data_IF_249293086074
#
_entry.id   IF_249293086074
#
_cell.length_a   1.000
_cell.length_b   1.000
_cell.length_c   1.000
_cell.angle_alpha   90.00
_cell.angle_beta   90.00
_cell.angle_gamma   90.00
#
_symmetry.space_group_name_H-M   'P 1'
#
loop_
_entity.id
_entity.type
_entity.pdbx_description
1 polymer ?
#
# COMPACT_ATOMS: atom_id res chain seq x y z
N UNK A 1 -54.69 -4.95 52.57
CA UNK A 1 -54.41 -3.53 51.82
C UNK A 1 -52.75 -3.19 51.33
N UNK A 2 -51.82 -3.52 50.45
CA UNK A 2 -50.36 -3.10 50.42
C UNK A 2 -49.89 -4.00 49.52
N UNK A 3 -50.26 -3.95 48.25
CA UNK A 3 -49.95 -4.92 47.19
C UNK A 3 -49.94 -4.22 45.71
N UNK A 4 -49.80 -2.77 45.60
CA UNK A 4 -50.29 -2.18 44.16
C UNK A 4 -49.13 -0.94 44.43
N UNK A 5 -48.39 -0.77 44.69
CA UNK A 5 -47.89 0.28 44.93
C UNK A 5 -46.09 -0.11 44.14
N UNK A 6 -46.12 -1.06 44.02
CA UNK A 6 -44.30 -1.42 43.76
C UNK A 6 -44.31 -1.90 42.15
N UNK A 7 -45.53 -1.87 41.58
CA UNK A 7 -45.86 -2.25 39.71
C UNK A 7 -45.72 -0.87 38.91
N UNK A 8 -45.99 0.03 39.31
CA UNK A 8 -45.96 1.26 38.50
C UNK A 8 -44.59 2.07 38.58
N UNK A 9 -43.48 1.50 39.36
CA UNK A 9 -42.19 2.53 39.22
C UNK A 9 -41.39 1.81 38.11
N UNK A 10 -41.97 0.16 38.35
CA UNK A 10 -40.80 -0.53 37.36
C UNK A 10 -41.17 -0.31 35.60
N UNK A 11 -42.27 -0.01 35.40
CA UNK A 11 -43.06 0.42 34.34
C UNK A 11 -42.06 1.64 33.41
N UNK A 12 -42.34 2.57 34.38
CA UNK A 12 -41.95 4.02 34.26
C UNK A 12 -40.51 3.86 34.05
N UNK A 13 -39.79 2.92 34.33
CA UNK A 13 -38.28 2.91 33.99
C UNK A 13 -37.68 2.26 33.20
N UNK A 14 -38.46 1.47 32.24
CA UNK A 14 -38.50 1.01 31.35
C UNK A 14 -38.74 1.43 29.92
N UNK A 15 -39.77 2.41 30.35
CA UNK A 15 -40.40 3.20 29.19
C UNK A 15 -39.81 4.44 28.38
N UNK A 16 -38.72 4.43 29.68
CA UNK A 16 -37.64 5.98 29.68
C UNK A 16 -36.69 5.81 29.03
N UNK A 17 -36.25 4.37 29.00
CA UNK A 17 -34.55 4.25 28.41
C UNK A 17 -35.11 3.49 26.67
N UNK A 18 -36.54 3.38 26.29
CA UNK A 18 -36.50 2.72 24.84
C UNK A 18 -36.86 4.22 24.24
N UNK A 19 -36.94 5.24 24.98
CA UNK A 19 -37.43 6.47 24.01
C UNK A 19 -35.86 7.42 23.52
N UNK A 20 -34.81 7.04 24.66
CA UNK A 20 -33.61 7.94 24.20
C UNK A 20 -32.76 7.00 23.21
N UNK A 21 -33.22 5.62 22.52
CA UNK A 21 -32.36 5.15 21.80
C UNK A 21 -33.20 5.43 20.44
N UNK A 22 -33.97 6.31 19.67
CA UNK A 22 -34.33 6.65 18.67
C UNK A 22 -33.89 7.49 18.14
N UNK A 23 -33.17 8.44 18.60
CA UNK A 23 -32.59 9.93 18.50
C UNK A 23 -31.88 10.45 17.50
N UNK A 24 -31.02 9.37 17.00
CA UNK A 24 -29.95 10.00 15.92
C UNK A 24 -29.54 9.36 14.81
N UNK A 25 -30.58 9.09 13.84
CA UNK A 25 -30.60 8.29 12.58
C UNK A 25 -29.90 9.82 12.08
N UNK A 26 -28.76 10.26 12.16
CA UNK A 26 -27.84 11.35 11.66
C UNK A 26 -27.66 10.87 9.78
N UNK A 27 -28.50 11.47 8.98
CA UNK A 27 -28.68 11.03 7.81
C UNK A 27 -27.39 12.02 7.11
N UNK A 28 -26.32 11.44 7.34
CA UNK A 28 -24.85 11.77 6.70
C UNK A 28 -25.25 11.32 4.91
N UNK A 29 -25.53 12.62 4.63
CA UNK A 29 -25.09 13.18 3.51
C UNK A 29 -24.17 13.11 3.00
N UNK A 30 -23.32 12.03 2.44
CA UNK A 30 -22.41 12.03 1.87
C UNK A 30 -22.56 12.99 0.17
N UNK A 31 -21.88 14.73 0.50
CA UNK A 31 -21.38 15.12 -1.01
C UNK A 31 -20.52 14.08 -1.20
N UNK A 32 -20.70 13.59 -2.08
CA UNK A 32 -19.96 13.13 -3.25
C UNK A 32 -19.52 14.23 -3.67
N UNK A 33 -18.11 14.78 -3.25
CA UNK A 33 -16.92 15.58 -3.77
C UNK A 33 -16.38 15.12 -5.33
N UNK A 34 -17.28 14.86 -6.12
CA UNK A 34 -16.63 14.79 -7.69
C UNK A 34 -15.14 15.59 -7.33
N UNK A 35 -14.40 14.58 -7.37
CA UNK A 35 -12.86 15.60 -7.00
C UNK A 35 -12.40 15.74 -8.47
N UNK A 36 -12.34 16.82 -8.25
CA UNK A 36 -12.01 17.51 -9.58
C UNK A 36 -10.13 17.22 -10.06
N UNK A 37 -9.99 16.11 -11.11
CA UNK A 37 -8.93 15.22 -11.10
C UNK A 37 -7.55 16.27 -11.61
N UNK A 38 -8.00 17.23 -12.11
CA UNK A 38 -7.15 17.93 -13.36
C UNK A 38 -6.38 17.49 -14.08
N UNK A 39 -5.06 17.60 -14.51
CA UNK A 39 -4.67 16.63 -16.24
C UNK A 39 -4.27 15.03 -15.33
N UNK A 40 -4.79 14.40 -16.34
CA UNK A 40 -4.43 12.71 -15.45
C UNK A 40 -3.71 12.36 -17.05
N UNK A 41 -3.09 11.65 -16.77
CA UNK A 41 -2.14 10.68 -17.89
C UNK A 41 -2.42 9.49 -17.75
N UNK A 42 -2.10 8.60 -19.21
CA UNK A 42 -2.55 7.42 -19.41
C UNK A 42 -1.80 6.75 -20.89
N UNK A 43 -0.79 5.71 -20.64
CA UNK A 43 -0.74 5.22 -19.22
C UNK A 43 0.54 5.34 -18.27
N UNK A 44 -0.16 5.19 -16.88
CA UNK A 44 1.10 5.87 -15.99
C UNK A 44 2.49 5.15 -15.93
N UNK A 45 2.72 4.17 -16.55
CA UNK A 45 4.05 3.11 -16.51
C UNK A 45 4.14 2.43 -17.75
N UNK A 46 4.90 2.88 -18.41
CA UNK A 46 5.87 1.76 -19.36
C UNK A 46 6.61 0.97 -19.64
N UNK A 47 6.81 -0.07 -19.95
CA UNK A 47 8.18 -0.55 -19.70
C UNK A 47 8.50 -0.82 -21.48
N UNK A 48 10.02 -0.91 -21.50
CA UNK A 48 10.21 -1.25 -22.91
C UNK A 48 11.80 -1.98 -23.20
N UNK A 49 11.67 -3.61 -23.42
CA UNK A 49 12.82 -4.08 -23.97
C UNK A 49 13.65 -3.58 -24.89
N UNK A 50 14.52 -2.92 -24.80
CA UNK A 50 15.43 -2.31 -26.15
C UNK A 50 16.76 -2.76 -26.66
N UNK A 51 16.59 -2.90 -27.92
CA UNK A 51 18.00 -3.55 -28.28
C UNK A 51 18.35 -1.68 -28.90
N UNK A 52 20.22 -1.92 -28.62
CA UNK A 52 20.80 -0.66 -29.14
C UNK A 52 20.91 -0.07 -30.56
N UNK A 53 20.84 1.24 -30.75
CA UNK A 53 20.42 1.86 -32.14
C UNK A 53 18.97 1.85 -32.39
N UNK A 54 18.03 1.10 -31.83
CA UNK A 54 16.86 0.70 -32.22
C UNK A 54 15.96 2.22 -31.68
N UNK A 55 15.17 2.30 -32.32
CA UNK A 55 13.93 4.01 -32.32
C UNK A 55 12.69 2.87 -31.74
N UNK A 56 11.75 2.94 -30.38
CA UNK A 56 10.57 2.66 -30.41
C UNK A 56 9.02 4.55 -30.34
N UNK A 57 8.11 3.64 -30.62
CA UNK A 57 7.23 4.76 -30.95
C UNK A 57 6.02 4.51 -29.41
N UNK A 58 6.25 5.50 -28.37
CA UNK A 58 5.03 5.21 -28.04
C UNK A 58 4.18 6.47 -27.63
N UNK A 59 2.77 6.50 -27.30
CA UNK A 59 2.00 7.21 -27.19
C UNK A 59 1.38 7.00 -25.82
N UNK A 60 1.39 9.08 -25.07
CA UNK A 60 0.59 8.65 -24.02
C UNK A 60 -0.67 10.03 -23.83
N UNK A 61 -1.31 9.26 -23.52
CA UNK A 61 -2.66 10.71 -23.71
C UNK A 61 -3.00 11.10 -22.36
N UNK A 62 -2.66 12.64 -22.52
CA UNK A 62 -2.89 13.55 -21.65
C UNK A 62 -4.50 14.22 -21.98
N UNK A 63 -5.07 13.62 -20.65
CA UNK A 63 -6.41 14.04 -20.54
C UNK A 63 -6.99 15.49 -18.98
N UNK A 64 -7.64 15.98 -19.55
CA UNK A 64 -7.99 17.20 -18.83
C UNK A 64 -9.45 17.05 -18.43
N UNK A 65 -9.29 16.36 -17.13
CA UNK A 65 -10.59 16.29 -16.47
C UNK A 65 -11.50 17.54 -15.82
N UNK A 66 -11.11 18.90 -16.61
CA UNK A 66 -11.80 19.76 -15.46
C UNK A 66 -12.49 20.56 -16.08
N UNK A 67 -13.94 20.81 -15.56
CA UNK A 67 -15.12 21.02 -16.57
C UNK A 67 -14.99 22.43 -17.24
N UNK A 68 -14.02 23.79 -17.05
CA UNK A 68 -14.03 24.71 -17.11
C UNK A 68 -12.57 25.24 -17.72
N UNK A 69 -11.03 24.60 -17.57
CA UNK A 69 -10.17 25.68 -17.55
C UNK A 69 -9.40 24.64 -18.84
N UNK A 70 -9.21 25.26 -19.92
CA UNK A 70 -8.29 24.64 -20.96
C UNK A 70 -6.61 24.90 -20.37
N UNK A 71 -5.75 23.81 -20.76
CA UNK A 71 -4.33 23.71 -20.22
C UNK A 71 -3.39 23.90 -21.38
N UNK A 72 -2.82 24.82 -21.50
CA UNK A 72 -1.48 24.78 -22.63
C UNK A 72 -0.32 24.21 -21.98
N UNK A 73 -0.20 22.42 -21.94
CA UNK A 73 0.96 21.85 -21.49
C UNK A 73 2.09 21.89 -22.26
N UNK A 74 3.14 21.58 -21.71
CA UNK A 74 4.74 21.18 -22.28
C UNK A 74 5.45 19.99 -22.04
N UNK A 75 5.72 19.36 -22.94
CA UNK A 75 6.38 18.35 -22.67
C UNK A 75 7.66 18.29 -22.17
N UNK A 76 8.14 17.27 -21.25
CA UNK A 76 9.42 17.34 -20.75
C UNK A 76 10.24 15.87 -20.28
N UNK A 77 11.61 15.60 -20.71
CA UNK A 77 11.89 14.45 -19.98
C UNK A 77 12.62 15.14 -18.90
N UNK A 78 12.28 13.86 -17.94
CA UNK A 78 13.32 13.95 -16.58
C UNK A 78 13.76 12.45 -16.40
N UNK A 79 14.12 12.51 -15.28
CA UNK A 79 14.79 11.09 -14.93
C UNK A 79 13.90 10.79 -13.57
N UNK A 80 13.80 9.57 -13.36
CA UNK A 80 13.17 9.34 -11.96
C UNK A 80 14.08 8.43 -10.98
N UNK A 81 13.95 8.63 -9.81
CA UNK A 81 15.10 7.60 -8.78
C UNK A 81 13.75 6.70 -7.55
N UNK A 82 14.32 6.03 -6.97
CA UNK A 82 13.49 5.51 -5.68
C UNK A 82 13.90 6.53 -4.67
N UNK A 83 12.79 7.42 -4.51
CA UNK A 83 12.41 8.17 -2.87
C UNK A 83 12.34 8.08 -1.63
N UNK A 84 11.71 6.51 -1.95
CA UNK A 84 11.45 5.91 -0.05
C UNK A 84 11.31 4.37 -0.09
N UNK A 85 11.70 3.20 1.04
CA UNK A 85 11.50 2.60 0.81
C UNK A 85 9.58 1.43 0.18
N UNK A 86 8.72 2.92 0.30
CA UNK A 86 7.33 2.83 0.29
C UNK A 86 7.49 2.51 -1.61
N UNK A 87 8.56 3.26 -2.08
CA UNK A 87 8.24 3.22 -3.49
C UNK A 87 7.79 4.21 -3.93
N UNK A 88 7.93 5.51 -3.74
CA UNK A 88 7.20 6.37 -4.23
C UNK A 88 8.53 7.04 -5.10
N UNK A 89 8.03 7.30 -6.40
CA UNK A 89 9.58 7.89 -7.22
C UNK A 89 9.48 8.98 -6.91
N UNK A 90 10.84 9.65 -6.75
CA UNK A 90 11.09 11.07 -6.88
C UNK A 90 11.67 11.43 -8.49
N UNK A 91 11.22 12.26 -9.11
CA UNK A 91 11.01 12.98 -10.25
C UNK A 91 12.45 13.91 -10.62
N UNK A 92 13.54 13.81 -11.37
CA UNK A 92 14.36 14.67 -10.77
C UNK A 92 14.83 15.13 -12.61
N UNK A 93 14.60 16.11 -12.45
CA UNK A 93 15.36 17.30 -13.53
C UNK A 93 16.63 16.90 -14.22
N UNK A 94 16.82 16.28 -15.36
CA UNK A 94 18.05 16.42 -16.00
C UNK A 94 18.46 17.23 -16.02
N UNK A 95 20.06 17.64 -15.82
CA UNK A 95 21.11 18.42 -16.03
C UNK A 95 20.97 19.09 -17.72
N UNK A 96 21.62 20.35 -17.93
CA UNK A 96 21.56 20.82 -19.33
C UNK A 96 23.09 19.74 -20.15
N UNK A 97 22.93 19.13 -21.15
CA UNK A 97 23.48 18.32 -21.71
C UNK A 97 23.48 16.74 -21.26
N UNK A 98 22.87 16.38 -20.34
CA UNK A 98 22.45 15.38 -20.23
C UNK A 98 22.01 14.49 -21.32
N UNK A 99 23.30 13.46 -21.91
CA UNK A 99 22.64 12.52 -23.43
C UNK A 99 21.28 11.77 -23.18
N UNK A 100 20.84 11.76 -22.25
CA UNK A 100 19.25 10.84 -21.75
C UNK A 100 18.29 11.67 -22.15
N UNK A 101 18.31 12.50 -21.91
CA UNK A 101 17.62 13.61 -22.86
C UNK A 101 17.39 13.49 -24.19
N UNK A 102 18.26 13.59 -25.18
CA UNK A 102 17.89 13.27 -26.46
C UNK A 102 17.59 11.63 -27.00
N UNK A 103 17.19 11.05 -25.52
CA UNK A 103 16.78 9.61 -25.78
C UNK A 103 15.24 9.54 -26.19
N UNK A 104 14.45 10.97 -25.97
CA UNK A 104 13.31 10.89 -25.75
C UNK A 104 13.25 12.30 -27.36
N UNK A 105 12.24 11.86 -28.07
CA UNK A 105 11.85 12.73 -28.65
C UNK A 105 10.25 12.89 -29.18
N UNK A 106 10.12 14.46 -28.94
CA UNK A 106 8.19 14.23 -29.06
C UNK A 106 7.70 14.63 -30.37
N UNK A 107 6.87 14.61 -31.18
CA UNK A 107 6.44 14.63 -31.99
C UNK A 107 5.65 16.39 -31.62
N UNK A 108 5.50 16.76 -30.84
CA UNK A 108 5.23 17.87 -30.38
C UNK A 108 5.27 17.89 -28.79
N UNK A 109 6.00 19.31 -28.68
CA UNK A 109 6.50 19.83 -27.32
C UNK A 109 5.56 20.66 -26.76
N UNK A 110 4.55 21.29 -27.51
CA UNK A 110 3.68 22.22 -26.92
C UNK A 110 1.99 22.08 -27.32
N UNK A 111 1.17 21.69 -26.86
CA UNK A 111 0.32 21.65 -26.90
C UNK A 111 -1.07 22.20 -26.12
N UNK A 112 -2.53 22.11 -26.24
CA UNK A 112 -3.49 22.52 -25.58
C UNK A 112 -4.33 21.21 -25.42
N UNK A 113 -4.79 21.50 -24.13
CA UNK A 113 -6.28 20.62 -23.65
C UNK A 113 -7.42 20.92 -23.25
N UNK A 114 -7.84 21.13 -24.20
CA UNK A 114 -9.29 21.96 -23.62
C UNK A 114 -10.32 21.19 -22.44
N UNK A 115 -11.48 21.50 -22.04
CA UNK A 115 -11.90 20.95 -20.63
C UNK A 115 -13.28 19.91 -20.91
N UNK A 116 -12.59 18.88 -20.21
CA UNK A 116 -13.19 17.58 -20.74
C UNK A 116 -12.74 17.16 -21.88
N UNK A 117 -11.37 17.15 -22.37
CA UNK A 117 -10.62 16.65 -23.88
C UNK A 117 -9.63 16.31 -23.23
N UNK A 118 -8.69 15.75 -24.46
CA UNK A 118 -7.99 14.99 -24.23
C UNK A 118 -6.69 15.07 -25.71
N UNK A 119 -5.41 15.07 -25.34
CA UNK A 119 -4.43 15.05 -26.32
C UNK A 119 -3.41 13.58 -26.32
N UNK A 120 -3.43 12.96 -27.42
CA UNK A 120 -2.53 11.94 -27.44
C UNK A 120 -0.83 12.67 -27.65
N UNK A 121 -0.04 12.33 -27.07
CA UNK A 121 1.15 12.75 -26.91
C UNK A 121 1.79 11.54 -27.25
N UNK A 122 2.56 12.02 -29.17
CA UNK A 122 3.34 11.05 -29.70
C UNK A 122 4.32 11.38 -29.43
N UNK A 123 5.64 10.05 -28.91
CA UNK A 123 7.07 10.39 -28.79
C UNK A 123 7.68 8.83 -29.34
N UNK A 124 8.83 9.57 -29.79
CA UNK A 124 10.01 8.51 -29.59
C UNK A 124 11.04 8.06 -29.17
N UNK A 125 11.51 7.12 -28.65
CA UNK A 125 12.69 6.43 -27.37
C UNK A 125 13.91 5.74 -28.49
N UNK A 126 14.89 6.70 -28.61
CA UNK A 126 16.05 6.53 -29.25
C UNK A 126 17.23 5.89 -28.79
N UNK A 127 17.08 5.11 -28.85
CA UNK A 127 18.19 4.39 -27.64
C UNK A 127 19.44 4.05 -28.15
N UNK A 128 20.84 4.79 -28.02
CA UNK A 128 21.86 5.06 -29.01
C UNK A 128 23.00 3.41 -29.03
N UNK A 129 23.56 3.82 -30.05
CA UNK A 129 24.12 2.31 -30.33
C UNK A 129 25.32 1.91 -28.91
N UNK A 130 25.63 3.31 -28.31
CA UNK A 130 26.92 2.93 -27.07
C UNK A 130 25.89 3.04 -26.06
N UNK A 131 24.56 3.06 -25.55
CA UNK A 131 24.14 2.97 -24.37
C UNK A 131 24.38 1.47 -23.74
N UNK A 132 24.80 1.42 -22.06
CA UNK A 132 25.28 0.54 -21.30
C UNK A 132 23.86 -0.13 -20.96
N UNK A 133 24.19 -1.81 -21.32
CA UNK A 133 23.38 -2.47 -20.78
C UNK A 133 22.44 -2.14 -19.11
N UNK A 134 21.76 -2.27 -19.04
CA UNK A 134 20.79 -2.18 -17.60
C UNK A 134 19.61 -0.88 -18.06
N UNK A 135 19.22 -0.90 -16.43
CA UNK A 135 17.71 0.17 -16.63
C UNK A 135 17.91 1.06 -16.79
N UNK A 136 17.47 2.15 -17.36
CA UNK A 136 17.12 3.58 -17.47
C UNK A 136 15.50 3.86 -16.88
N UNK A 137 15.64 4.80 -16.36
CA UNK A 137 14.24 5.35 -15.54
C UNK A 137 13.93 6.94 -15.92
N UNK A 138 12.64 7.06 -17.07
CA UNK A 138 12.88 8.26 -17.53
C UNK A 138 11.86 8.84 -17.13
N UNK A 139 11.11 9.74 -17.22
CA UNK A 139 9.66 10.34 -16.35
C UNK A 139 9.24 11.50 -18.23
N UNK A 140 8.49 10.64 -18.36
CA UNK A 140 7.80 11.61 -19.69
C UNK A 140 7.03 12.71 -18.60
N UNK A 141 7.06 14.18 -18.46
CA UNK A 141 6.56 14.50 -17.63
C UNK A 141 5.85 15.85 -18.62
N UNK A 142 4.66 16.34 -18.60
CA UNK A 142 3.58 17.72 -18.56
C UNK A 142 2.97 18.51 -17.42
N UNK A 143 3.95 19.88 -18.55
CA UNK A 143 3.95 20.98 -16.96
C UNK A 143 2.51 21.73 -17.79
N UNK A 144 1.66 22.09 -16.97
CA UNK A 144 0.90 23.72 -17.23
C UNK A 144 1.69 25.21 -16.86
N UNK A 145 1.55 25.87 -18.12
CA UNK A 145 2.31 27.32 -18.14
C UNK A 145 3.68 27.29 -18.16
N UNK A 146 4.09 28.72 -18.52
CA UNK A 146 5.19 28.97 -19.10
C UNK A 146 6.12 28.72 -17.83
N UNK A 147 7.03 27.85 -17.78
CA UNK A 147 8.85 28.17 -17.02
C UNK A 147 8.80 29.33 -16.00
N UNK A 148 8.78 30.78 -17.38
CA UNK A 148 9.34 32.04 -16.61
C UNK A 148 8.24 32.73 -16.28
N UNK A 149 6.97 32.39 -15.90
CA UNK A 149 6.03 33.06 -14.49
C UNK A 149 6.61 33.35 -13.57
N UNK A 150 7.29 34.49 -13.61
CA UNK A 150 8.11 35.81 -12.64
C UNK A 150 6.80 36.06 -11.78
N UNK A 151 6.76 36.06 -10.68
CA UNK A 151 6.00 36.65 -9.60
C UNK A 151 5.89 38.16 -10.10
N UNK A 152 4.62 38.59 -10.79
CA UNK A 152 4.83 40.33 -11.03
C UNK A 152 3.05 40.26 -10.49
N UNK A 153 3.18 40.84 -9.43
CA UNK A 153 1.83 41.38 -8.81
C UNK A 153 0.50 40.50 -7.92
N UNK A 154 1.82 40.01 -7.24
CA UNK A 154 0.55 38.85 -6.42
C UNK A 154 -0.48 37.95 -6.71
N UNK A 155 -0.18 37.47 -8.02
CA UNK A 155 -0.94 36.30 -8.51
C UNK A 155 0.41 35.12 -8.26
N UNK A 156 -0.32 33.88 -7.54
CA UNK A 156 0.56 32.70 -7.23
C UNK A 156 0.10 31.83 -8.90
N UNK A 157 1.68 31.72 -9.19
CA UNK A 157 0.87 30.85 -10.54
C UNK A 157 1.06 29.28 -10.12
N UNK A 158 0.33 28.57 -9.55
CA UNK A 158 0.45 27.04 -9.38
C UNK A 158 0.91 26.21 -10.61
N UNK A 159 2.15 25.88 -11.02
CA UNK A 159 2.25 25.23 -11.85
C UNK A 159 2.32 23.52 -11.77
N UNK A 160 1.01 22.60 -12.44
CA UNK A 160 0.79 21.43 -12.27
C UNK A 160 1.71 20.60 -13.11
N UNK A 161 2.06 19.39 -12.65
CA UNK A 161 3.30 18.76 -13.52
C UNK A 161 2.52 17.18 -12.70
N UNK A 162 2.27 16.43 -13.70
CA UNK A 162 1.91 15.30 -14.12
C UNK A 162 2.93 14.01 -15.14
N UNK A 163 3.16 13.22 -14.76
CA UNK A 163 4.38 12.61 -15.17
C UNK A 163 3.93 10.62 -15.74
N UNK A 164 4.34 10.58 -17.12
CA UNK A 164 4.22 9.26 -17.09
C UNK A 164 5.85 8.31 -17.14
N UNK A 165 5.85 7.79 -16.27
CA UNK A 165 6.93 6.30 -15.64
C UNK A 165 7.56 5.94 -17.11
N UNK A 166 8.94 5.49 -17.75
CA UNK A 166 9.12 4.78 -18.60
C UNK A 166 10.53 4.31 -17.98
N UNK A 167 10.27 2.76 -17.79
CA UNK A 167 11.30 2.23 -17.54
C UNK A 167 12.27 1.02 -18.76
N UNK A 168 13.37 1.82 -19.35
CA UNK A 168 13.76 1.02 -20.50
C UNK A 168 14.87 0.20 -20.28
N UNK A 169 15.22 -0.66 -20.59
CA UNK A 169 16.02 -1.98 -20.26
C UNK A 169 16.64 -2.28 -21.03
N UNK A 170 18.24 -1.81 -21.42
CA UNK A 170 18.85 -1.70 -22.50
C UNK A 170 19.39 -3.39 -22.68
N UNK A 171 19.52 -4.22 -23.78
CA UNK A 171 20.30 -5.53 -23.76
C UNK A 171 21.46 -5.84 -23.41
N UNK A 172 21.35 -6.60 -22.87
CA UNK A 172 22.98 -7.34 -22.78
C UNK A 172 23.27 -7.75 -20.78
N UNK A 173 24.34 -7.72 -20.90
CA UNK A 173 24.89 -7.93 -19.42
C UNK A 173 23.63 -7.84 -18.35
N UNK A 174 23.24 -8.52 -17.47
CA UNK A 174 22.59 -8.27 -16.31
C UNK A 174 23.20 -8.69 -15.31
N UNK A 175 23.16 -7.64 -14.29
CA UNK A 175 23.73 -8.12 -12.81
C UNK A 175 22.84 -7.72 -12.28
N UNK A 176 22.43 -8.75 -10.84
CA UNK A 176 21.15 -8.62 -10.49
C UNK A 176 21.80 -9.80 -9.03
N UNK A 177 21.29 -8.89 -7.96
CA UNK A 177 21.33 -9.46 -6.55
C UNK A 177 20.00 -9.37 -5.67
N UNK A 178 19.41 -10.36 -5.51
CA UNK A 178 18.32 -9.94 -4.70
C UNK A 178 18.25 -10.46 -3.45
N UNK A 179 17.51 -9.69 -2.32
CA UNK A 179 17.54 -10.30 -1.00
C UNK A 179 16.68 -9.83 0.01
N UNK A 180 16.03 -10.66 0.85
CA UNK A 180 15.28 -9.88 1.97
C UNK A 180 16.19 -9.10 3.41
N UNK A 181 16.17 -8.10 3.10
CA UNK A 181 16.67 -6.99 4.00
C UNK A 181 15.90 -7.24 5.40
N UNK A 182 14.84 -7.62 5.57
CA UNK A 182 13.84 -7.69 6.67
C UNK A 182 12.99 -8.41 6.44
N UNK A 183 12.57 -9.51 7.46
CA UNK A 183 11.14 -10.15 7.45
C UNK A 183 10.86 -10.27 8.71
N UNK A 184 9.71 -9.45 9.28
CA UNK A 184 9.08 -9.88 10.68
C UNK A 184 7.84 -9.48 11.35
N UNK A 185 7.54 -9.78 12.19
CA UNK A 185 6.04 -9.78 12.76
C UNK A 185 6.52 -8.50 13.84
N UNK A 186 5.05 -7.99 14.01
CA UNK A 186 5.07 -6.70 15.23
C UNK A 186 5.47 -7.63 16.25
N UNK A 187 4.89 -8.56 16.60
CA UNK A 187 5.40 -9.62 18.05
C UNK A 187 5.48 -10.79 17.50
N UNK A 188 6.12 -10.96 18.58
CA UNK A 188 6.35 -12.96 18.68
C UNK A 188 4.99 -13.79 19.29
N UNK A 189 4.50 -13.41 19.96
CA UNK A 189 3.55 -13.83 20.84
C UNK A 189 2.32 -12.78 20.54
N UNK A 190 0.91 -13.87 20.11
CA UNK A 190 -0.02 -13.06 20.18
C UNK A 190 -1.38 -13.48 20.89
N UNK A 191 -2.42 -12.70 21.24
CA UNK A 191 -3.43 -13.47 21.67
C UNK A 191 -4.47 -13.65 20.20
N UNK A 192 -4.69 -15.32 19.74
CA UNK A 192 -5.41 -15.32 18.73
C UNK A 192 -6.78 -14.73 18.14
N UNK A 193 -7.40 -13.61 19.27
CA UNK A 193 -8.78 -13.65 19.41
C UNK A 193 -8.37 -12.34 19.40
N UNK A 194 -7.48 -11.39 20.32
CA UNK A 194 -7.70 -10.23 20.27
C UNK A 194 -6.53 -9.35 19.85
N UNK A 195 -5.58 -10.19 19.10
CA UNK A 195 -4.38 -8.81 18.81
C UNK A 195 -4.15 -9.19 17.23
N UNK A 196 -3.88 -7.69 16.60
CA UNK A 196 -3.55 -7.76 15.46
C UNK A 196 -2.59 -8.51 14.91
N UNK A 197 -1.94 -9.17 13.77
CA UNK A 197 -0.44 -9.53 13.30
C UNK A 197 -0.29 -8.61 12.10
N UNK A 198 0.71 -7.98 12.04
CA UNK A 198 1.54 -7.04 11.11
C UNK A 198 2.75 -8.07 11.03
N UNK A 199 2.55 -8.15 9.29
CA UNK A 199 4.24 -8.77 8.55
C UNK A 199 4.71 -7.39 8.07
N UNK A 200 5.82 -7.19 8.52
CA UNK A 200 6.75 -6.07 7.60
C UNK A 200 8.17 -6.76 6.65
N UNK A 201 8.27 -6.75 5.64
CA UNK A 201 9.40 -6.98 4.39
C UNK A 201 9.92 -6.07 3.82
N UNK A 202 11.05 -6.52 3.53
CA UNK A 202 12.34 -5.45 3.05
C UNK A 202 12.77 -6.52 1.76
N UNK A 203 12.46 -6.06 0.76
CA UNK A 203 13.48 -6.58 -0.60
C UNK A 203 14.49 -5.71 -0.91
N UNK A 204 15.47 -6.00 -0.92
CA UNK A 204 16.77 -5.50 -1.46
C UNK A 204 17.36 -5.72 -3.12
N UNK A 205 17.59 -5.01 -3.80
CA UNK A 205 18.32 -5.54 -4.70
C UNK A 205 19.88 -4.61 -5.37
N UNK A 206 20.90 -5.24 -5.78
CA UNK A 206 21.76 -5.18 -6.28
C UNK A 206 22.11 -5.27 -7.62
N UNK A 207 22.88 -4.43 -8.41
CA UNK A 207 22.61 -4.27 -9.98
C UNK A 207 22.39 -3.42 -10.97
N UNK A 208 22.17 -3.71 -11.94
CA UNK A 208 21.88 -2.69 -13.43
C UNK A 208 20.53 -2.42 -13.93
N UNK A 209 19.66 -3.65 -13.17
CA UNK A 209 18.25 -3.73 -13.80
C UNK A 209 17.28 -3.66 -12.61
N UNK A 210 16.14 -2.99 -13.01
CA UNK A 210 14.75 -3.49 -11.75
C UNK A 210 14.67 -5.05 -11.81
N UNK A 211 13.69 -5.05 -11.12
CA UNK A 211 12.69 -5.82 -10.24
C UNK A 211 11.65 -6.06 -10.22
N UNK A 212 10.68 -6.91 -10.82
CA UNK A 212 9.62 -6.68 -9.94
C UNK A 212 9.27 -8.27 -9.46
N UNK A 213 9.64 -8.29 -7.89
CA UNK A 213 9.40 -9.34 -7.53
C UNK A 213 8.26 -10.10 -7.72
N UNK A 214 8.92 -12.06 -7.92
CA UNK A 214 7.94 -12.81 -8.47
C UNK A 214 7.48 -13.76 -6.97
N UNK A 215 6.71 -14.17 -6.36
CA UNK A 215 7.02 -15.05 -4.73
C UNK A 215 5.67 -14.86 -4.27
N UNK A 216 5.97 -16.15 -3.47
CA UNK A 216 4.35 -16.13 -2.35
C UNK A 216 4.61 -16.24 -0.79
N UNK A 217 3.81 -15.58 -0.10
CA UNK A 217 4.11 -16.14 1.65
C UNK A 217 2.70 -17.36 1.97
N UNK A 218 3.57 -18.35 2.27
CA UNK A 218 2.94 -19.39 3.21
C UNK A 218 2.87 -19.32 4.56
N UNK A 219 1.83 -19.05 4.90
CA UNK A 219 1.20 -19.50 6.27
C UNK A 219 1.06 -20.63 6.61
N UNK A 220 1.63 -21.44 7.75
CA UNK A 220 1.16 -22.97 7.99
C UNK A 220 2.30 -23.29 8.52
N UNK A 221 2.50 -24.76 9.03
CA UNK A 221 3.36 -25.05 10.16
C UNK A 221 4.29 -26.26 8.75
N UNK A 222 3.21 -26.50 7.46
CA UNK A 222 3.25 -27.18 6.26
C UNK A 222 3.49 -26.54 4.80
N UNK A 223 4.43 -26.31 4.46
CA UNK A 223 5.02 -25.13 2.96
C UNK A 223 3.61 -26.24 2.38
N UNK A 224 3.85 -27.48 2.05
CA UNK A 224 3.35 -28.12 0.96
C UNK A 224 1.44 -28.48 0.96
N UNK A 225 1.36 -27.69 2.39
CA UNK A 225 -0.17 -27.59 2.66
C UNK A 225 -0.61 -26.52 3.73
N UNK A 226 -0.14 -25.40 3.00
CA UNK A 226 -0.09 -24.22 3.90
C UNK A 226 -1.59 -23.86 4.22
N UNK A 227 -1.87 -23.28 5.18
CA UNK A 227 -3.47 -22.92 5.74
C UNK A 227 -3.68 -21.28 4.73
N UNK A 228 -2.39 -20.71 4.10
CA UNK A 228 -2.83 -19.07 3.50
C UNK A 228 -1.35 -19.59 2.94
N UNK A 229 -1.84 -18.84 1.28
CA UNK A 229 -1.43 -18.51 0.62
C UNK A 229 -0.99 -17.36 -0.16
N UNK A 230 -0.40 -16.30 -0.22
CA UNK A 230 -0.27 -14.78 -0.15
C UNK A 230 0.69 -14.32 -1.47
N UNK A 231 0.52 -13.47 -2.42
CA UNK A 231 1.14 -12.90 -3.19
C UNK A 231 2.10 -12.04 -2.48
N UNK A 232 3.52 -11.99 -2.41
CA UNK A 232 4.42 -11.64 -2.10
C UNK A 232 4.34 -10.05 -2.82
N UNK A 233 3.67 -10.05 -3.87
CA UNK A 233 4.19 -8.61 -4.08
C UNK A 233 2.85 -8.37 -5.46
N UNK A 234 1.64 -7.94 -4.33
CA UNK A 234 0.19 -8.24 -5.25
C UNK A 234 0.21 -7.00 -6.09
N UNK A 235 0.81 -5.92 -6.21
CA UNK A 235 0.43 -4.62 -7.01
C UNK A 235 1.68 -4.65 -8.67
N UNK A 236 2.46 -5.90 -8.09
CA UNK A 236 3.29 -5.56 -9.30
C UNK A 236 4.56 -4.50 -9.34
N UNK A 237 4.73 -4.35 -8.03
CA UNK A 237 5.58 -2.96 -7.62
C UNK A 237 7.41 -3.39 -8.34
N UNK A 238 7.49 -2.59 -8.22
CA UNK A 238 9.17 -2.28 -8.68
C UNK A 238 10.10 -2.00 -7.56
N UNK A 239 11.08 -2.56 -8.12
CA UNK A 239 12.29 -2.40 -6.92
C UNK A 239 13.55 -1.86 -8.02
N UNK A 240 13.78 -0.47 -7.56
CA UNK A 240 15.28 0.21 -8.63
C UNK A 240 16.05 -0.56 -7.85
N UNK A 241 17.59 -0.49 -9.16
CA UNK A 241 18.90 -1.52 -9.21
C UNK A 241 18.80 -0.19 -7.26
N UNK A 242 20.20 -1.05 -6.72
CA UNK A 242 20.71 -0.81 -5.44
C UNK A 242 19.20 0.18 -4.83
N UNK A 243 18.20 -0.12 -5.04
CA UNK A 243 17.21 -0.07 -3.62
C UNK A 243 17.05 -0.90 -3.04
N UNK A 244 16.01 -0.26 -2.06
CA UNK A 244 15.06 -1.46 -1.15
C UNK A 244 13.70 -0.58 -1.10
N UNK A 245 12.78 -1.98 -1.29
CA UNK A 245 11.27 -1.80 -0.99
C UNK A 245 10.89 -2.59 0.30
N UNK A 246 9.88 -1.51 0.96
CA UNK A 246 9.21 -2.20 1.67
C UNK A 246 7.95 -2.87 1.32
N UNK A 247 7.58 -4.11 1.90
CA UNK A 247 5.94 -4.38 1.73
C UNK A 247 5.33 -4.64 3.27
N UNK A 248 4.54 -5.13 2.97
CA UNK A 248 3.54 -6.02 4.32
C UNK A 248 1.94 -6.59 3.94
N UNK A 249 1.76 -6.91 5.50
CA UNK A 249 0.53 -7.34 5.52
C UNK A 249 -0.15 -7.01 6.74
N UNK A 250 -1.52 -6.88 7.50
CA UNK A 250 -2.36 -6.69 8.10
C UNK A 250 -3.18 -8.15 8.49
N UNK A 251 -3.45 -8.79 9.49
CA UNK A 251 -4.49 -9.38 9.78
C UNK A 251 -4.90 -9.18 11.28
N UNK A 252 -6.92 -8.63 10.78
CA UNK A 252 -7.05 -7.80 11.85
C UNK A 252 -7.31 -9.26 13.41
N UNK A 253 -7.67 -8.77 14.32
CA UNK A 253 -8.81 -9.57 15.24
C UNK A 253 -9.72 -10.07 15.45
N UNK A 254 -9.80 -11.13 15.41
CA UNK A 254 -11.46 -12.25 15.07
C UNK A 254 -12.08 -11.32 16.16
N UNK A 255 -12.24 -11.03 17.13
CA UNK A 255 -13.01 -10.43 18.13
C UNK A 255 -12.83 -8.89 18.34
N UNK A 256 -13.68 -7.85 18.65
CA UNK A 256 -13.56 -6.35 19.04
C UNK A 256 -14.42 -5.85 19.77
N UNK A 257 -13.35 -6.75 20.97
CA UNK A 257 -13.93 -6.31 22.97
C UNK A 257 -13.11 -5.07 23.17
N UNK A 258 -13.72 -3.66 23.04
CA UNK A 258 -12.64 -2.06 23.67
C UNK A 258 -12.09 -2.77 25.03
N UNK A 259 -10.88 -2.48 25.27
CA UNK A 259 -9.78 -2.72 25.87
C UNK A 259 -8.78 -3.85 25.73
N UNK A 260 -9.40 -4.99 25.23
CA UNK A 260 -8.62 -6.43 24.57
C UNK A 260 -8.53 -6.19 23.81
N UNK A 261 -8.70 -5.63 22.29
CA UNK A 261 -8.95 -5.87 20.88
C UNK A 261 -7.71 -4.67 20.53
N UNK A 262 -6.42 -5.35 20.14
CA UNK A 262 -5.46 -4.22 19.18
C UNK A 262 -5.59 -4.26 18.02
N UNK A 263 -6.28 -3.75 17.07
CA UNK A 263 -5.79 -3.43 15.46
C UNK A 263 -4.58 -3.23 15.52
N UNK A 264 -4.15 -3.58 14.40
CA UNK A 264 -2.73 -2.73 13.76
C UNK A 264 -3.27 -2.30 12.33
N UNK A 265 -2.21 -1.39 11.88
CA UNK A 265 -2.26 -0.45 10.98
C UNK A 265 -1.57 -0.93 9.52
N UNK A 266 -2.29 -0.93 8.09
CA UNK A 266 -1.27 -1.16 7.43
C UNK A 266 -2.43 -1.35 6.02
N UNK A 267 -1.23 -1.01 4.90
CA UNK A 267 -2.29 -1.34 3.65
C UNK A 267 -3.17 -1.84 3.42
N UNK A 268 -1.99 -3.67 3.46
CA UNK A 268 -3.02 -4.57 3.01
C UNK A 268 -3.40 -5.37 4.03
N UNK A 269 -4.89 -5.78 3.75
CA UNK A 269 -5.62 -6.88 4.87
C UNK A 269 -5.63 -7.98 4.36
N UNK A 270 -5.55 -9.00 5.22
CA UNK A 270 -5.78 -10.26 4.56
C UNK A 270 -6.96 -11.07 6.18
N UNK A 271 -7.08 -12.39 5.22
CA UNK A 271 -7.93 -12.79 6.47
C UNK A 271 -7.08 -14.29 6.30
N UNK A 272 -6.58 -14.64 7.94
CA UNK A 272 -5.77 -15.99 7.75
C UNK A 272 -6.16 -16.61 8.99
N UNK A 273 -6.78 -17.62 8.77
CA UNK A 273 -6.61 -18.70 10.10
C UNK A 273 -5.62 -18.75 11.19
N UNK A 274 -5.95 -18.39 12.62
CA UNK A 274 -4.81 -18.64 13.55
C UNK A 274 -5.19 -19.89 13.82
N UNK A 275 -4.17 -20.38 14.80
CA UNK A 275 -4.14 -21.97 15.61
C UNK A 275 -4.71 -20.51 16.92
N UNK A 276 -5.87 -21.35 17.58
CA UNK A 276 -5.99 -21.01 18.76
C UNK A 276 -4.86 -21.08 20.06
N UNK A 277 -3.88 -22.15 19.73
CA UNK A 277 -2.50 -22.11 20.74
C UNK A 277 -1.68 -22.91 20.44
N UNK A 278 -0.70 -22.50 20.15
CA UNK A 278 0.61 -23.10 19.49
C UNK A 278 1.50 -22.22 18.58
N UNK A 279 2.07 -22.56 18.10
CA UNK A 279 2.97 -21.77 17.19
C UNK A 279 2.67 -22.14 15.36
N UNK A 280 3.14 -20.92 14.47
CA UNK A 280 2.74 -21.00 13.41
C UNK A 280 3.75 -20.56 12.29
N UNK A 281 4.34 -20.80 11.39
CA UNK A 281 5.53 -20.19 10.63
C UNK A 281 4.99 -19.58 9.18
N UNK A 282 5.66 -18.50 9.03
CA UNK A 282 5.22 -17.58 8.24
C UNK A 282 6.64 -17.54 7.14
N UNK A 283 6.62 -18.26 6.02
CA UNK A 283 7.66 -18.58 4.94
C UNK A 283 7.62 -17.93 3.53
N UNK A 284 8.07 -16.83 3.22
CA UNK A 284 8.33 -16.51 2.16
C UNK A 284 9.22 -16.75 0.83
N UNK A 285 8.91 -16.80 -0.17
CA UNK A 285 9.87 -17.11 -1.11
C UNK A 285 10.04 -16.17 -2.14
N UNK A 286 11.19 -15.93 -2.78
CA UNK A 286 11.08 -14.81 -4.12
C UNK A 286 11.99 -15.79 -5.29
N UNK A 287 11.85 -15.83 -6.71
CA UNK A 287 12.02 -16.13 -7.89
C UNK A 287 12.66 -15.36 -8.18
N UNK A 288 13.43 -15.27 -9.24
CA UNK A 288 14.18 -14.37 -9.77
C UNK A 288 15.29 -14.85 -10.97
N UNK A 289 15.54 -14.13 -11.76
CA UNK A 289 16.51 -14.37 -12.79
C UNK A 289 17.70 -14.06 -12.15
N UNK A 290 18.73 -14.58 -12.09
CA UNK A 290 20.55 -14.23 -12.16
C UNK A 290 20.98 -13.79 -13.21
N UNK A 291 22.29 -13.02 -12.98
CA UNK A 291 22.88 -12.69 -14.37
C UNK A 291 23.31 -13.44 -15.06
N UNK A 292 23.12 -15.13 -15.14
CA UNK A 292 22.91 -15.80 -15.98
C UNK A 292 21.78 -16.57 -16.67
N UNK A 293 20.63 -15.82 -16.18
CA UNK A 293 19.23 -15.74 -16.94
C UNK A 293 18.67 -16.87 -15.96
N UNK A 294 19.41 -18.14 -15.21
CA UNK A 294 19.04 -19.23 -14.37
C UNK A 294 18.10 -18.52 -13.05
N UNK A 295 17.51 -19.46 -13.10
CA UNK A 295 16.19 -19.20 -11.89
C UNK A 295 16.44 -19.45 -10.43
N UNK A 296 16.62 -18.54 -9.59
CA UNK A 296 17.07 -18.69 -8.51
C UNK A 296 16.08 -18.94 -7.44
N UNK A 297 15.89 -19.27 -6.18
CA UNK A 297 14.80 -18.87 -5.48
C UNK A 297 15.48 -18.23 -3.58
N UNK A 298 15.28 -17.55 -3.27
CA UNK A 298 15.46 -17.63 -1.92
C UNK A 298 14.08 -17.49 -0.62
N UNK A 299 14.27 -17.70 0.20
CA UNK A 299 13.34 -18.12 1.09
C UNK A 299 13.76 -17.67 2.35
N UNK A 300 13.38 -17.06 2.94
CA UNK A 300 13.09 -16.61 4.31
C UNK A 300 11.90 -17.14 5.19
N UNK A 301 11.88 -16.92 6.58
CA UNK A 301 10.87 -17.65 7.48
C UNK A 301 11.26 -16.88 8.67
N UNK A 302 9.68 -17.03 9.18
CA UNK A 302 9.27 -16.12 10.73
C UNK A 302 8.23 -16.97 11.36
N UNK A 303 7.92 -17.19 12.90
CA UNK A 303 7.19 -18.17 13.50
C UNK A 303 6.85 -17.11 14.40
N UNK A 304 5.39 -17.05 14.52
CA UNK A 304 4.55 -16.78 15.86
C UNK A 304 3.88 -17.47 16.55
N UNK A 305 3.82 -17.01 17.75
CA UNK A 305 3.06 -18.34 19.06
C UNK A 305 1.90 -17.54 19.69
N UNK A 306 1.04 -18.26 19.41
CA UNK A 306 -0.53 -18.07 20.10
C UNK A 306 -0.80 -18.34 21.16
N UNK A 307 -0.82 -17.49 22.38
CA UNK A 307 -1.54 -17.73 23.32
C UNK A 307 -3.14 -17.04 23.59
N UNK A 308 -3.84 -17.61 24.09
CA UNK A 308 -5.14 -17.17 24.19
C UNK A 308 -5.18 -16.67 25.93
N UNK A 309 -4.20 -15.79 26.34
CA UNK A 309 -3.90 -15.30 27.79
C UNK A 309 -4.79 -13.68 27.89
N UNK A 310 -5.32 -13.19 27.09
CA UNK A 310 -6.50 -12.41 27.56
C UNK A 310 -7.61 -13.16 27.59
N UNK A 311 -7.93 -14.00 27.30
CA UNK A 311 -9.44 -14.74 27.36
C UNK A 311 -9.32 -15.80 28.65
N UNK A 312 -8.28 -16.20 28.95
CA UNK A 312 -7.70 -16.26 30.25
C UNK A 312 -8.01 -15.45 31.62
N UNK A 313 -7.88 -14.13 31.22
CA UNK A 313 -7.74 -13.57 32.08
C UNK A 313 -9.35 -12.89 32.53
N UNK A 314 -10.18 -13.12 31.43
CA UNK A 314 -11.29 -13.03 31.13
C UNK A 314 -12.22 -13.75 32.46
N UNK A 315 -11.82 -15.14 32.03
CA UNK A 315 -12.25 -16.04 32.77
C UNK A 315 -11.92 -15.94 34.18
N UNK A 316 -10.63 -15.34 34.43
CA UNK A 316 -10.19 -15.41 35.85
C UNK A 316 -10.89 -14.20 36.80
N UNK A 317 -11.31 -13.29 35.84
CA UNK A 317 -11.88 -11.85 36.67
C UNK A 317 -13.27 -12.61 36.72
N UNK A 318 -14.38 -13.55 36.09
CA UNK A 318 -15.27 -14.22 35.73
C UNK A 318 -15.59 -14.89 37.07
N UNK A 319 -14.82 -16.22 36.95
CA UNK A 319 -14.69 -16.82 38.60
C UNK A 319 -14.61 -15.80 39.42
N UNK A 320 -13.60 -14.87 39.28
CA UNK A 320 -13.12 -14.35 40.89
C UNK A 320 -14.90 -13.42 41.19
N UNK A 321 -15.40 -13.32 40.77
CA UNK A 321 -16.46 -12.09 40.46
C UNK A 321 -17.84 -12.78 41.35
N UNK A 322 -17.90 -14.47 40.73
CA UNK A 322 -18.60 -15.42 40.71
C UNK A 322 -18.31 -15.98 42.09
N UNK A 323 -17.07 -16.23 42.62
CA UNK A 323 -16.78 -16.47 43.84
C UNK A 323 -17.49 -15.20 45.19
N UNK A 324 -16.83 -13.87 44.58
CA UNK A 324 -17.32 -12.65 45.41
C UNK A 324 -18.60 -12.91 45.79
N UNK A 325 -19.36 -12.70 44.81
CA UNK A 325 -20.81 -12.96 44.72
C UNK A 325 -21.26 -14.08 45.55
N UNK A 326 -20.75 -15.18 45.77
CA UNK A 326 -21.55 -16.33 46.52
C UNK A 326 -20.98 -16.19 47.85
N UNK A 327 -19.86 -15.78 48.44
CA UNK A 327 -19.19 -15.40 49.81
C UNK A 327 -20.55 -13.90 50.32
N UNK A 328 -20.41 -12.78 49.47
CA UNK A 328 -21.77 -12.09 49.62
C UNK A 328 -23.37 -12.56 49.83
N UNK A 329 -23.34 -13.38 49.24
CA UNK A 329 -24.88 -14.10 49.29
C UNK A 329 -24.75 -14.94 50.22
N UNK A 330 -24.20 -15.42 50.53
CA UNK A 330 -24.26 -16.30 51.65
C UNK A 330 -24.41 -16.30 53.21
N UNK A 331 -25.80 -16.58 53.46
CA UNK A 331 -26.48 -15.97 54.71
C UNK A 331 -25.45 -16.23 55.64
N UNK A 332 -25.31 -15.16 56.88
CA UNK A 332 -24.46 -15.18 58.07
C UNK A 332 -25.38 -15.89 58.71
N UNK A 333 -25.07 -17.34 59.17
CA UNK A 333 -25.89 -18.65 60.33
C UNK A 333 -25.54 -17.76 61.73
N UNK A 334 -26.51 -16.80 62.08
CA UNK A 334 -25.80 -16.82 63.32
C UNK A 334 -25.98 -18.22 64.27
N UNK A 335 -25.20 -17.62 64.56
CA UNK A 335 -25.08 -18.80 66.04
C UNK A 335 -25.84 -17.88 67.15
N UNK A 336 -26.88 -18.92 67.40
CA UNK A 336 -27.64 -18.58 68.32
C UNK A 336 -27.11 -19.42 70.09
#
# INVERSE_FOLDING_TARGET
MTLNKISHKLIFGAVTVATLLTGFASFQTQAQTTANRGIIVSPAIMELEADRGASYEFTVRVENDTPESEYTMRSLVNTFEAGSEEGIPVIKELPEGNEIRNWIKFDQEEFSVSPRDSFDSVFKVNVPDEAKPGSYFLAVTYATGDAETVVTNSKVVVEQRVAALLFVTVKGKVERQVEFKTFATNKQVYDPFFDGIKLDYKIGTEGNVYLKPAGNIFVGNNIDKPEATLALNPNDSFILPNSNRSFGFVNQPKLNIPLLTQKVEGEREVDINRPWFGSQKITANIIFADSEGKLERKEVETEVLYIPWKLGLVVLVAVAAAAGAYFVAKPKFSKE
#
